data_IF_984748656481
#
_entry.id   IF_984748656481
#
_cell.length_a   1.000
_cell.length_b   1.000
_cell.length_c   1.000
_cell.angle_alpha   90.00
_cell.angle_beta   90.00
_cell.angle_gamma   90.00
#
_symmetry.space_group_name_H-M   'P 1'
#
loop_
_entity.id
_entity.type
_entity.pdbx_description
1 polymer ?
#
# COMPACT_ATOMS: atom_id res chain seq x y z
N UNK A 1 18.12 13.91 17.12
CA UNK A 1 17.28 12.76 17.28
C UNK A 1 17.58 11.44 15.95
N UNK A 2 18.64 11.18 16.10
CA UNK A 2 18.54 10.31 14.78
C UNK A 2 17.47 8.96 14.76
N UNK A 3 16.47 9.18 13.72
CA UNK A 3 15.69 7.87 13.38
C UNK A 3 16.57 7.48 12.25
N UNK A 4 16.78 6.42 12.75
CA UNK A 4 17.17 5.05 12.08
C UNK A 4 16.65 4.58 10.77
N UNK A 5 16.85 5.21 9.68
CA UNK A 5 15.93 4.76 8.52
C UNK A 5 16.46 3.08 8.05
N UNK A 6 15.64 2.08 8.78
CA UNK A 6 15.19 1.16 8.86
C UNK A 6 14.25 0.78 6.79
N UNK A 7 15.45 0.55 6.16
CA UNK A 7 15.23 0.06 4.83
C UNK A 7 14.86 -1.40 5.04
N UNK A 8 13.93 -2.29 5.51
CA UNK A 8 13.48 -3.23 6.03
C UNK A 8 12.12 -3.39 5.70
N UNK A 9 12.21 -4.27 4.17
CA UNK A 9 10.80 -4.67 3.23
C UNK A 9 9.84 -3.86 3.13
N UNK A 10 9.53 -3.81 2.10
CA UNK A 10 8.22 -3.19 1.68
C UNK A 10 7.11 -3.90 2.38
N UNK A 11 7.02 -2.48 3.15
CA UNK A 11 5.80 -2.66 4.16
C UNK A 11 4.49 -2.29 3.46
N UNK A 12 3.18 -3.15 4.05
CA UNK A 12 1.92 -2.83 3.96
C UNK A 12 1.62 -1.81 3.47
N UNK A 13 2.21 -0.63 4.50
CA UNK A 13 2.32 0.73 4.33
C UNK A 13 2.60 1.52 3.15
N UNK A 14 3.55 1.15 3.19
CA UNK A 14 4.38 2.08 1.80
C UNK A 14 3.48 1.50 0.32
N UNK A 15 3.03 0.76 0.49
CA UNK A 15 1.99 0.10 -0.88
C UNK A 15 0.87 0.63 -1.15
N UNK A 16 0.42 0.87 0.73
CA UNK A 16 -1.26 1.80 0.69
C UNK A 16 -0.91 2.99 0.73
N UNK A 17 0.20 3.82 1.10
CA UNK A 17 0.78 4.73 0.52
C UNK A 17 0.91 5.11 -0.52
N UNK A 18 1.15 4.91 -1.66
CA UNK A 18 0.88 4.42 -3.04
C UNK A 18 -0.03 4.84 -3.58
N UNK A 19 -0.86 4.35 -3.37
CA UNK A 19 -2.34 4.63 -3.49
C UNK A 19 -2.59 6.29 -3.69
N UNK A 20 -3.81 6.69 -4.33
CA UNK A 20 -4.70 8.10 -4.64
C UNK A 20 -5.57 8.17 -3.18
N UNK A 21 -5.58 9.61 -2.99
CA UNK A 21 -6.22 9.41 -1.75
C UNK A 21 -8.02 8.64 -1.91
N UNK A 22 -8.54 8.57 -3.38
CA UNK A 22 -9.77 8.27 -3.56
C UNK A 22 -9.54 6.37 -3.21
N UNK A 23 -8.75 5.77 -4.40
CA UNK A 23 -8.29 4.67 -3.99
C UNK A 23 -7.45 4.03 -2.49
N UNK A 24 -7.38 5.12 -1.45
CA UNK A 24 -7.32 4.67 -0.10
C UNK A 24 -8.53 4.40 0.70
N UNK A 25 -9.33 5.17 0.18
CA UNK A 25 -10.44 5.34 0.93
C UNK A 25 -11.64 4.17 0.43
N UNK A 26 -11.34 3.64 -1.05
CA UNK A 26 -12.47 2.90 -1.24
C UNK A 26 -11.44 1.32 -1.22
N UNK A 27 -10.20 0.91 -0.80
CA UNK A 27 -9.28 -0.28 -0.90
C UNK A 27 -9.76 -0.17 0.96
N UNK A 28 -9.20 0.80 1.78
CA UNK A 28 -9.93 0.92 3.36
C UNK A 28 -11.67 -0.14 3.46
N UNK A 29 -12.43 1.28 2.80
CA UNK A 29 -13.98 0.37 2.93
C UNK A 29 -14.03 -1.22 2.78
N UNK A 30 -13.19 -1.90 1.25
CA UNK A 30 -13.23 -3.27 0.62
C UNK A 30 -12.36 -3.96 1.96
N UNK A 31 -11.34 -3.28 2.46
CA UNK A 31 -10.65 -4.21 3.32
C UNK A 31 -11.30 -4.16 4.99
N UNK A 32 -11.90 -3.11 5.44
CA UNK A 32 -12.84 -3.39 6.37
C UNK A 32 -13.91 -4.46 6.39
N UNK A 33 -14.62 -4.29 5.17
CA UNK A 33 -15.66 -5.21 4.95
C UNK A 33 -15.49 -6.37 4.52
N UNK A 34 -14.27 -7.19 4.07
CA UNK A 34 -13.62 -8.32 3.51
C UNK A 34 -13.46 -8.71 5.26
N UNK A 35 -12.37 -8.00 5.84
CA UNK A 35 -11.53 -8.65 6.77
C UNK A 35 -12.41 -8.30 8.16
N UNK A 36 -13.37 -7.75 8.26
CA UNK A 36 -14.09 -7.43 9.55
C UNK A 36 -13.17 -6.86 10.46
N UNK A 37 -12.16 -6.20 10.52
CA UNK A 37 -11.15 -5.25 11.19
C UNK A 37 -11.98 -3.79 11.00
N UNK A 38 -11.73 -3.58 12.66
CA UNK A 38 -12.49 -1.97 12.83
C UNK A 38 -11.31 -0.98 12.27
N UNK A 39 -11.88 0.55 11.83
CA UNK A 39 -11.17 1.13 11.26
C UNK A 39 -10.28 2.10 12.18
N UNK A 40 -9.47 2.09 13.23
CA UNK A 40 -8.75 2.21 14.24
C UNK A 40 -7.71 1.08 13.95
N UNK A 41 -7.95 -0.08 14.76
CA UNK A 41 -7.36 -1.34 14.10
C UNK A 41 -6.36 -1.68 12.91
N UNK A 42 -7.07 -1.01 11.92
CA UNK A 42 -6.36 -0.95 10.58
C UNK A 42 -5.42 -0.53 10.70
N UNK A 43 -5.17 1.02 10.97
CA UNK A 43 -4.56 1.79 11.07
C UNK A 43 -3.31 1.13 11.92
N UNK A 44 -3.15 1.08 13.21
CA UNK A 44 -2.64 -0.04 14.23
C UNK A 44 -1.36 -0.90 13.13
N UNK A 45 -2.47 -1.80 12.74
CA UNK A 45 -1.95 -3.15 11.86
C UNK A 45 -1.07 -2.67 10.83
N UNK A 46 -1.42 -1.35 10.15
CA UNK A 46 -0.63 -1.12 8.88
C UNK A 46 0.55 -0.31 9.17
N UNK A 47 0.38 0.54 10.50
CA UNK A 47 1.85 0.62 10.82
C UNK A 47 2.67 -0.11 11.56
N UNK A 48 1.77 -1.04 12.58
CA UNK A 48 3.05 -2.08 12.71
C UNK A 48 3.38 -3.24 11.65
N UNK A 49 2.72 -3.42 11.34
CA UNK A 49 3.00 -4.52 10.29
C UNK A 49 2.10 -6.03 11.13
N UNK A 50 1.13 -5.90 11.86
CA UNK A 50 0.89 -6.69 12.01
C UNK A 50 -0.50 -7.26 12.11
N UNK A 51 -0.44 -7.92 10.54
CA UNK A 51 -1.61 -8.27 9.92
C UNK A 51 -1.84 -9.88 9.89
N UNK A 52 -2.68 -10.45 10.27
CA UNK A 52 -2.78 -11.77 10.53
C UNK A 52 -2.53 -12.66 9.33
N UNK A 53 -2.26 -13.81 9.00
CA UNK A 53 -2.09 -14.58 7.47
C UNK A 53 -3.21 -14.09 6.24
N UNK A 54 -4.55 -13.97 6.98
CA UNK A 54 -5.55 -13.60 6.69
C UNK A 54 -5.85 -12.46 5.96
N UNK A 55 -5.90 -11.63 6.91
CA UNK A 55 -5.61 -10.39 6.54
C UNK A 55 -4.58 -9.95 5.59
N UNK A 56 -3.54 -10.49 5.63
CA UNK A 56 -2.65 -10.47 4.19
C UNK A 56 -2.99 -10.74 3.04
N UNK A 57 -3.67 -12.11 3.03
CA UNK A 57 -3.87 -12.67 2.05
C UNK A 57 -5.05 -11.55 1.18
N UNK A 58 -5.92 -11.10 2.01
CA UNK A 58 -7.00 -10.01 2.01
C UNK A 58 -6.25 -8.78 0.88
N UNK A 59 -4.94 -8.38 2.13
CA UNK A 59 -4.72 -7.12 1.67
C UNK A 59 -3.69 -7.04 -0.13
N UNK A 60 -2.98 -8.61 0.00
CA UNK A 60 -2.35 -8.98 -1.55
C UNK A 60 -3.75 -8.83 -2.57
N UNK A 61 -4.64 -9.34 -2.09
CA UNK A 61 -5.50 -9.88 -3.48
C UNK A 61 -6.67 -8.32 -3.74
N UNK A 62 -6.74 -7.47 -2.65
CA UNK A 62 -7.26 -6.27 -2.95
C UNK A 62 -6.23 -5.32 -3.57
N UNK A 63 -4.82 -5.33 -2.95
CA UNK A 63 -4.00 -4.24 -3.93
C UNK A 63 -3.67 -4.97 -5.02
N UNK A 64 -3.76 -6.24 -5.50
CA UNK A 64 -3.54 -6.51 -6.68
C UNK A 64 -4.84 -6.13 -7.93
N UNK A 65 -6.03 -5.72 -7.17
CA UNK A 65 -7.25 -5.25 -7.80
C UNK A 65 -6.84 -3.69 -8.41
N UNK A 66 -6.18 -2.92 -7.08
CA UNK A 66 -6.14 -1.26 -7.43
C UNK A 66 -4.49 -1.04 -7.93
N UNK A 67 -3.77 -2.16 -8.19
CA UNK A 67 -2.54 -1.82 -9.14
C UNK A 67 -2.21 -2.46 -9.80
N UNK A 68 -3.21 -3.50 -10.49
CA UNK A 68 -3.85 -3.11 -11.99
C UNK A 68 -4.16 -2.26 -12.59
N UNK A 69 -3.92 -0.86 -12.10
CA UNK A 69 -4.00 0.60 -12.58
C UNK A 69 -2.76 1.23 -12.73
N UNK A 70 -1.51 0.36 -12.08
CA UNK A 70 0.05 1.07 -12.49
C UNK A 70 0.13 0.40 -13.48
N UNK A 71 0.22 0.21 -14.91
CA UNK A 71 0.84 -0.69 -15.95
C UNK A 71 2.13 -0.24 -15.77
N UNK A 72 3.43 -1.38 -15.31
CA UNK A 72 4.71 -0.96 -14.98
C UNK A 72 5.17 0.09 -16.07
N UNK A 73 4.82 0.29 -17.18
CA UNK A 73 5.05 0.80 -17.88
C UNK A 73 5.27 2.54 -17.79
N UNK A 74 5.44 3.23 -16.37
CA UNK A 74 5.56 4.76 -16.21
C UNK A 74 6.65 4.59 -15.29
N UNK A 75 7.24 3.80 -15.12
CA UNK A 75 8.60 3.72 -14.08
C UNK A 75 10.23 3.75 -14.86
N UNK A 76 9.94 3.68 -16.47
CA UNK A 76 10.67 3.91 -17.58
C UNK A 76 10.70 5.03 -18.41
N UNK A 77 10.42 5.90 -17.90
CA UNK A 77 9.52 6.97 -18.49
C UNK A 77 10.05 8.56 -18.54
N UNK A 78 10.43 8.59 -17.34
CA UNK A 78 11.26 9.97 -17.28
C UNK A 78 12.36 10.20 -16.90
N UNK A 79 13.81 9.31 -17.42
CA UNK A 79 15.13 9.90 -17.22
C UNK A 79 16.01 10.37 -18.64
N UNK A 80 15.37 10.59 -19.62
CA UNK A 80 16.08 10.64 -20.52
C UNK A 80 14.90 11.90 -21.62
N UNK A 81 14.84 13.04 -21.14
CA UNK A 81 14.63 14.37 -21.64
C UNK A 81 15.90 15.39 -21.69
N UNK A 82 16.99 15.65 -22.64
CA UNK A 82 17.16 16.65 -23.57
C UNK A 82 18.19 17.51 -22.46
N UNK A 83 19.71 17.30 -21.99
CA UNK A 83 20.23 18.21 -22.32
C UNK A 83 20.35 18.57 -23.53
N UNK A 84 20.29 19.83 -24.39
CA UNK A 84 20.47 20.12 -25.12
C UNK A 84 21.87 21.60 -24.14
#
# INVERSE_FOLDING_TARGET
>A
MKKEQNLSKMVFKDQYDALSEQDKKEFREAFLKKSGVSYPSFYVKLRNNTFKPLEEKCFSELMTQYNFVIPFEELTGRCYSQNQ
#
